data_IF_169386742024
#
_entry.id   IF_169386742024
#
_cell.length_a   1.000
_cell.length_b   1.000
_cell.length_c   1.000
_cell.angle_alpha   90.00
_cell.angle_beta   90.00
_cell.angle_gamma   90.00
#
_symmetry.space_group_name_H-M   'P 1'
#
loop_
_entity.id
_entity.type
_entity.pdbx_description
1 polymer ?
#
# COMPACT_ATOMS: atom_id res chain seq x y z
N UNK A 1 -14.96 -15.82 16.92
CA UNK A 1 -14.36 -15.14 16.79
C UNK A 1 -13.80 -15.09 18.09
N UNK A 2 -13.38 -15.25 19.19
CA UNK A 2 -12.97 -15.45 20.67
C UNK A 2 -12.55 -13.67 20.48
N UNK A 3 -13.52 -12.81 20.97
CA UNK A 3 -12.84 -11.34 21.85
C UNK A 3 -11.70 -11.14 22.60
N UNK A 4 -10.59 -11.10 22.56
CA UNK A 4 -9.36 -10.72 23.37
C UNK A 4 -10.05 -9.75 24.29
N UNK A 5 -11.13 -10.04 24.85
CA UNK A 5 -11.96 -8.91 25.69
C UNK A 5 -11.18 -9.38 27.17
N UNK A 6 -10.73 -8.40 27.90
CA UNK A 6 -9.89 -8.42 29.23
C UNK A 6 -10.95 -9.03 30.11
N UNK A 7 -10.75 -9.78 30.67
CA UNK A 7 -12.01 -10.01 31.88
C UNK A 7 -11.54 -9.54 33.43
N UNK A 8 -12.42 -8.23 33.32
CA UNK A 8 -12.33 -7.82 34.30
C UNK A 8 -12.78 -8.10 35.30
N UNK A 9 -13.68 -9.18 35.30
CA UNK A 9 -14.75 -9.82 36.69
C UNK A 9 -13.33 -11.17 36.93
N UNK A 10 -12.74 -11.62 36.00
CA UNK A 10 -12.14 -13.22 36.60
C UNK A 10 -10.82 -12.23 37.46
N UNK A 11 -10.30 -11.10 36.60
CA UNK A 11 -8.98 -10.42 37.05
C UNK A 11 -9.59 -9.80 38.36
N UNK A 12 -10.30 -9.42 38.55
CA UNK A 12 -10.71 -8.82 40.06
C UNK A 12 -10.63 -9.98 41.40
N UNK A 13 -11.37 -11.52 41.01
CA UNK A 13 -11.21 -12.65 41.44
C UNK A 13 -9.98 -13.21 41.78
N UNK A 14 -8.62 -12.71 40.69
CA UNK A 14 -7.65 -13.34 41.50
C UNK A 14 -6.95 -12.18 42.32
N UNK A 15 -7.14 -10.98 42.12
CA UNK A 15 -6.78 -10.14 42.73
C UNK A 15 -7.61 -10.29 44.73
N UNK A 16 -8.55 -10.67 44.42
CA UNK A 16 -9.32 -10.97 46.09
C UNK A 16 -8.98 -11.95 46.57
N UNK A 17 -8.54 -13.00 45.37
CA UNK A 17 -7.92 -14.44 45.91
C UNK A 17 -5.94 -13.88 46.56
N UNK A 18 -5.30 -13.18 46.29
CA UNK A 18 -4.51 -12.77 46.54
C UNK A 18 -4.69 -11.03 47.77
N UNK A 19 -5.40 -11.32 48.50
CA UNK A 19 -5.95 -10.70 49.76
C UNK A 19 -5.99 -8.85 49.34
N UNK A 20 -5.99 -8.32 48.15
CA UNK A 20 -6.56 -7.27 48.07
C UNK A 20 -8.42 -7.49 48.21
N UNK A 21 -8.45 -5.91 48.71
CA UNK A 21 -9.88 -5.71 49.15
C UNK A 21 -11.05 -5.72 48.28
N UNK A 22 -12.26 -5.53 48.33
CA UNK A 22 -13.00 -6.17 46.76
C UNK A 22 -13.06 -4.46 45.99
N UNK A 23 -12.77 -3.20 46.86
CA UNK A 23 -12.81 -1.15 46.49
C UNK A 23 -11.66 -1.87 45.65
N UNK A 24 -10.44 -2.58 46.27
CA UNK A 24 -9.08 -2.45 45.34
C UNK A 24 -9.06 -3.28 44.36
N UNK A 25 -9.64 -4.63 44.36
CA UNK A 25 -9.56 -5.45 43.13
C UNK A 25 -10.38 -4.70 41.96
N UNK A 26 -11.65 -4.45 42.14
CA UNK A 26 -12.31 -3.42 41.10
C UNK A 26 -12.04 -2.56 40.78
N UNK A 27 -11.52 -1.12 41.40
CA UNK A 27 -10.36 -0.32 40.93
C UNK A 27 -9.48 -0.33 40.04
N UNK A 28 -8.56 -1.56 40.70
CA UNK A 28 -7.70 -2.50 39.51
C UNK A 28 -7.68 -2.81 38.04
N UNK A 29 -8.88 -3.68 38.54
CA UNK A 29 -9.40 -4.64 36.90
C UNK A 29 -10.30 -3.01 35.94
N UNK A 30 -10.80 -2.27 36.89
CA UNK A 30 -11.23 -1.00 35.79
C UNK A 30 -10.14 -0.20 34.96
N UNK A 31 -9.18 0.24 36.06
CA UNK A 31 -7.78 0.75 35.57
C UNK A 31 -7.26 0.10 34.22
N UNK A 32 -7.09 -1.61 34.54
CA UNK A 32 -6.59 -2.14 33.54
C UNK A 32 -7.26 -2.31 32.36
N UNK A 33 -8.55 -2.25 32.62
CA UNK A 33 -9.18 -2.79 31.38
C UNK A 33 -9.64 -1.13 30.54
N UNK A 34 -9.23 -0.18 31.23
CA UNK A 34 -9.20 0.65 30.49
C UNK A 34 -7.73 1.21 29.32
N UNK A 35 -7.07 0.35 29.94
CA UNK A 35 -5.80 0.63 29.60
C UNK A 35 -5.54 -0.37 28.36
N UNK A 36 -6.10 -1.18 28.74
CA UNK A 36 -5.82 -2.63 27.62
C UNK A 36 -6.89 -2.00 26.20
N UNK A 37 -8.00 -1.28 26.49
CA UNK A 37 -8.80 -1.04 25.17
C UNK A 37 -8.62 0.01 24.67
N UNK A 38 -7.88 1.14 25.23
CA UNK A 38 -7.25 2.33 24.79
C UNK A 38 -6.43 1.96 24.03
N UNK A 39 -5.44 0.82 24.22
CA UNK A 39 -3.62 0.70 23.27
C UNK A 39 -4.25 -0.29 21.85
N UNK A 40 -5.60 -0.87 22.06
CA UNK A 40 -5.54 -2.04 21.13
C UNK A 40 -6.16 -1.36 19.63
N UNK A 41 -5.42 -1.82 19.36
CA UNK A 41 -5.74 -0.99 17.69
C UNK A 41 -7.47 -2.14 17.21
N UNK A 42 -8.18 -1.66 16.85
CA UNK A 42 -9.45 -2.01 16.68
C UNK A 42 -9.70 -2.94 15.48
N UNK A 43 -10.90 -3.21 15.19
CA UNK A 43 -11.04 -4.35 13.92
C UNK A 43 -11.61 -3.29 12.97
N UNK A 44 -11.84 -1.99 13.12
CA UNK A 44 -11.80 -0.98 12.50
C UNK A 44 -11.01 -0.01 12.07
N UNK A 45 -9.99 0.30 13.03
CA UNK A 45 -8.48 0.18 12.30
C UNK A 45 -7.71 -0.59 11.39
N UNK A 46 -7.94 -1.67 11.97
CA UNK A 46 -7.37 -2.73 10.54
C UNK A 46 -7.96 -2.68 9.34
N UNK A 47 -9.37 -2.55 9.13
CA UNK A 47 -10.25 -2.49 7.94
C UNK A 47 -9.68 -1.14 7.24
N UNK A 48 -9.46 -0.22 7.68
CA UNK A 48 -8.92 1.19 7.79
C UNK A 48 -7.64 0.87 7.04
N UNK A 49 -6.84 0.50 7.69
CA UNK A 49 -5.72 0.29 7.47
C UNK A 49 -5.42 -0.66 6.05
N UNK A 50 -6.17 -1.54 5.80
CA UNK A 50 -6.53 -2.53 4.60
C UNK A 50 -6.80 -1.93 3.75
N UNK A 51 -7.89 -0.58 3.15
CA UNK A 51 -8.63 0.03 2.68
C UNK A 51 -7.52 0.60 1.89
N UNK A 52 -6.51 1.45 2.85
CA UNK A 52 -5.75 2.39 2.33
C UNK A 52 -4.42 1.80 1.53
N UNK A 53 -3.95 0.58 1.85
CA UNK A 53 -3.19 -0.41 1.33
C UNK A 53 -3.60 -0.83 -0.21
N UNK A 54 -5.02 -1.16 0.07
CA UNK A 54 -5.45 -1.53 -1.77
C UNK A 54 -5.47 -0.75 -2.51
N UNK A 55 -5.58 0.60 -1.71
CA UNK A 55 -5.99 1.76 -2.63
C UNK A 55 -4.73 2.34 -3.68
N UNK A 56 -3.43 2.20 -2.24
CA UNK A 56 -2.57 2.75 -2.85
C UNK A 56 -1.70 1.32 -3.51
N UNK A 57 -2.28 0.31 -3.37
CA UNK A 57 -1.46 -0.89 -4.66
C UNK A 57 -1.83 -0.66 -5.87
N UNK A 58 -3.36 -0.41 -6.11
CA UNK A 58 -3.94 0.21 -6.68
C UNK A 58 -3.35 1.52 -7.56
N UNK A 59 -2.94 2.50 -7.07
CA UNK A 59 -2.62 3.35 -7.53
C UNK A 59 -1.22 3.32 -7.80
N UNK A 60 -0.44 2.30 -7.58
CA UNK A 60 0.91 1.89 -7.75
C UNK A 60 1.01 1.08 -9.47
N UNK A 61 -0.21 0.50 -9.23
CA UNK A 61 -0.37 -0.40 -10.64
C UNK A 61 -0.35 0.27 -11.58
N UNK A 62 -1.44 0.93 -11.29
CA UNK A 62 -1.82 1.93 -12.85
C UNK A 62 -0.85 3.10 -12.61
N UNK A 63 -0.57 3.71 -12.02
CA UNK A 63 1.19 4.35 -12.16
C UNK A 63 2.13 3.84 -13.04
N UNK A 64 2.28 2.46 -12.88
CA UNK A 64 3.53 2.20 -13.69
C UNK A 64 2.84 1.31 -15.03
N UNK A 65 1.67 0.99 -15.00
CA UNK A 65 1.21 0.89 -16.19
C UNK A 65 0.82 1.61 -17.13
N UNK A 66 1.20 3.17 -16.89
CA UNK A 66 1.32 4.57 -17.60
C UNK A 66 2.69 4.67 -18.05
N UNK A 67 3.55 4.40 -16.77
CA UNK A 67 4.69 4.70 -17.32
C UNK A 67 5.13 3.97 -18.27
N UNK A 68 5.00 2.46 -18.22
CA UNK A 68 5.43 1.22 -19.29
C UNK A 68 4.84 2.19 -20.37
N UNK A 69 3.73 2.19 -20.73
CA UNK A 69 2.98 2.91 -21.94
C UNK A 69 3.98 4.16 -22.81
N UNK A 70 3.87 4.85 -21.77
CA UNK A 70 4.62 6.02 -22.04
C UNK A 70 5.84 5.76 -22.68
N UNK A 71 7.10 5.10 -21.63
CA UNK A 71 8.29 4.28 -22.45
C UNK A 71 8.05 3.79 -23.49
N UNK A 72 6.78 2.85 -23.66
CA UNK A 72 6.78 2.33 -25.29
C UNK A 72 6.40 3.13 -26.41
N UNK A 73 5.58 4.32 -25.87
CA UNK A 73 5.80 5.06 -26.85
C UNK A 73 6.61 6.05 -27.34
N UNK A 74 7.30 6.34 -26.69
CA UNK A 74 8.50 7.19 -26.55
C UNK A 74 9.88 6.51 -27.33
N UNK A 75 9.59 5.57 -27.42
CA UNK A 75 10.72 4.19 -27.62
C UNK A 75 10.04 3.73 -29.09
N UNK A 76 8.64 3.33 -29.61
CA UNK A 76 8.36 3.91 -30.53
C UNK A 76 8.63 4.99 -31.47
N UNK A 77 8.33 5.56 -31.16
CA UNK A 77 8.35 7.30 -31.75
C UNK A 77 10.03 7.24 -32.16
N UNK A 78 10.88 7.08 -31.32
CA UNK A 78 12.30 7.28 -31.68
C UNK A 78 12.51 6.41 -32.80
N UNK A 79 12.47 5.07 -32.47
CA UNK A 79 12.74 4.06 -33.71
C UNK A 79 11.90 4.58 -34.72
N UNK A 80 10.88 5.33 -35.03
CA UNK A 80 10.20 5.20 -35.97
C UNK A 80 11.00 6.66 -36.73
N UNK A 81 10.80 7.78 -35.68
CA UNK A 81 11.69 8.63 -36.46
C UNK A 81 12.92 8.75 -37.08
N UNK A 82 13.66 7.43 -36.41
CA UNK A 82 15.12 7.58 -36.63
C UNK A 82 15.09 6.61 -38.01
N UNK A 83 14.59 5.48 -38.05
CA UNK A 83 14.09 4.77 -39.28
C UNK A 83 13.60 5.45 -40.61
N UNK A 84 12.72 5.94 -40.38
CA UNK A 84 12.03 7.19 -41.16
C UNK A 84 13.03 8.08 -42.22
N UNK A 85 13.89 8.94 -41.05
CA UNK A 85 15.09 9.48 -41.34
C UNK A 85 16.22 9.43 -42.34
N UNK A 86 16.35 7.69 -41.86
CA UNK A 86 17.37 7.20 -42.36
C UNK A 86 17.12 6.61 -43.72
N UNK A 87 15.73 6.45 -43.77
CA UNK A 87 14.97 5.72 -45.05
C UNK A 87 15.21 6.56 -46.15
N UNK A 88 14.57 8.11 -45.92
CA UNK A 88 14.58 9.14 -47.06
C UNK A 88 16.14 9.63 -47.09
N UNK A 89 16.76 9.64 -46.23
CA UNK A 89 18.13 10.11 -46.58
C UNK A 89 18.75 9.18 -47.28
N UNK A 90 18.55 7.75 -47.30
CA UNK A 90 19.31 7.17 -48.14
C UNK A 90 18.92 7.37 -49.50
N UNK A 91 16.92 7.14 -49.93
CA UNK A 91 16.92 7.14 -51.06
C UNK A 91 17.12 8.13 -51.40
N UNK A 92 17.20 9.57 -50.69
CA UNK A 92 17.78 10.79 -51.24
C UNK A 92 19.01 10.74 -52.09
N UNK A 93 20.46 9.74 -51.21
CA UNK A 93 21.68 9.66 -51.93
C UNK A 93 21.89 9.46 -53.07
N UNK A 94 20.80 7.83 -53.17
CA UNK A 94 20.67 6.93 -54.30
C UNK A 94 20.14 7.99 -55.37
N UNK A 95 19.13 8.57 -55.40
CA UNK A 95 18.87 9.19 -56.58
C UNK A 95 19.45 10.49 -56.86
N UNK A 96 20.29 11.37 -56.21
CA UNK A 96 21.22 12.08 -56.83
C UNK A 96 22.06 11.33 -57.52
N UNK A 97 22.78 10.25 -57.13
CA UNK A 97 24.11 8.82 -57.62
C UNK A 97 23.50 8.94 -59.19
N UNK A 98 22.38 8.59 -58.99
CA UNK A 98 21.46 7.99 -60.74
C UNK A 98 21.53 8.77 -61.38
N UNK A 99 21.47 9.96 -60.86
CA UNK A 99 21.44 11.35 -61.84
C UNK A 99 22.51 12.09 -62.11
N UNK A 100 23.62 11.52 -61.51
CA UNK A 100 25.56 11.85 -61.98
C UNK A 100 26.10 10.73 -62.82
N UNK A 101 25.23 9.83 -62.69
CA UNK A 101 25.90 8.48 -63.63
C UNK A 101 25.13 8.62 -65.01
#
# INVERSE_FOLDING_TARGET
MRTLAFDTLEFAKKLKTANFTEDQAEALAEAVAGIVEERLATKQDLKELEIRLETRIKELETGLRRDMQEMEMRLRHDLTLRLGGMLTGGVALVAVLVKLL
#
